data_IF_177882766121
#
_entry.id   IF_177882766121
#
_cell.length_a   1.000
_cell.length_b   1.000
_cell.length_c   1.000
_cell.angle_alpha   90.00
_cell.angle_beta   90.00
_cell.angle_gamma   90.00
#
_symmetry.space_group_name_H-M   'P 1'
#
loop_
_entity.id
_entity.type
_entity.pdbx_description
1 polymer ?
#
# COMPACT_ATOMS: atom_id res chain seq x y z
N UNK A 1 -2.18 -11.88 6.62
CA UNK A 1 -0.77 -11.92 5.72
C UNK A 1 -0.50 -10.47 5.34
N UNK A 2 0.86 -10.14 5.46
CA UNK A 2 1.46 -8.48 5.55
C UNK A 2 1.04 -8.00 4.04
N UNK A 3 0.71 -7.02 4.04
CA UNK A 3 0.52 -6.30 3.30
C UNK A 3 0.77 -5.18 2.68
N UNK A 4 1.71 -5.00 1.51
CA UNK A 4 2.00 -3.56 1.16
C UNK A 4 1.31 -2.67 0.33
N UNK A 5 0.76 -1.33 1.18
CA UNK A 5 -0.18 -0.63 0.40
C UNK A 5 0.59 0.28 -0.16
N UNK A 6 0.45 0.46 -1.27
CA UNK A 6 0.87 2.04 -2.34
C UNK A 6 0.48 3.22 -1.74
N UNK A 7 0.98 3.95 -1.83
CA UNK A 7 0.47 5.56 -1.30
C UNK A 7 -1.03 5.77 -1.82
N UNK A 8 -1.14 5.73 -2.87
CA UNK A 8 -1.88 6.27 -4.08
C UNK A 8 -3.46 5.70 -3.44
N UNK A 9 -3.64 3.95 -2.88
CA UNK A 9 -4.63 3.81 -2.32
C UNK A 9 -4.86 4.91 -1.06
N UNK A 10 -4.19 5.17 -0.18
CA UNK A 10 -4.34 5.94 0.93
C UNK A 10 -4.82 7.48 0.47
N UNK A 11 -4.28 7.69 -0.28
CA UNK A 11 -4.79 8.73 -0.75
C UNK A 11 -6.25 8.76 -1.82
N UNK A 12 -6.64 8.01 -2.78
CA UNK A 12 -7.52 7.59 -2.82
C UNK A 12 -8.53 7.97 -1.30
N UNK A 13 -8.31 7.03 -0.62
CA UNK A 13 -9.44 7.32 0.66
C UNK A 13 -9.45 8.58 1.12
N UNK A 14 -8.10 8.94 1.61
CA UNK A 14 -8.19 10.60 2.33
C UNK A 14 -8.42 11.51 1.44
N UNK A 15 -8.97 11.58 0.31
CA UNK A 15 -8.67 12.77 -0.56
C UNK A 15 -10.15 12.39 -1.67
N UNK A 16 -10.42 11.24 -0.85
CA UNK A 16 -11.83 10.69 -1.89
C UNK A 16 -12.11 10.69 -3.44
N UNK A 17 -10.98 9.81 -4.04
CA UNK A 17 -10.24 10.47 -5.37
C UNK A 17 -11.62 9.19 -6.09
N UNK A 18 -12.38 9.87 -7.22
CA UNK A 18 -13.47 8.88 -7.53
C UNK A 18 -12.41 8.57 -8.84
N UNK A 19 -12.73 7.56 -9.90
CA UNK A 19 -13.74 6.84 -9.02
C UNK A 19 -12.83 5.37 -8.54
N UNK A 20 -12.18 5.60 -7.71
CA UNK A 20 -10.85 4.59 -7.13
C UNK A 20 -11.20 4.60 -5.41
N UNK A 21 -12.21 5.45 -5.05
CA UNK A 21 -12.52 5.73 -3.38
C UNK A 21 -13.21 4.61 -3.18
N UNK A 22 -14.07 3.97 -3.35
CA UNK A 22 -14.74 2.59 -3.22
C UNK A 22 -14.07 1.79 -2.55
N UNK A 23 -13.24 1.29 -3.74
CA UNK A 23 -12.45 0.20 -4.04
C UNK A 23 -11.13 0.09 -3.19
N UNK A 24 -10.25 1.32 -2.69
CA UNK A 24 -9.22 1.59 -1.91
C UNK A 24 -9.93 1.65 -0.87
N UNK A 25 -11.16 1.75 -0.39
CA UNK A 25 -11.71 2.19 1.09
C UNK A 25 -11.75 0.57 1.74
N UNK A 26 -12.40 0.00 0.55
CA UNK A 26 -12.60 -1.85 0.97
C UNK A 26 -11.46 -2.53 0.97
N UNK A 27 -10.19 -2.44 0.21
CA UNK A 27 -9.28 -2.64 0.19
C UNK A 27 -8.27 -2.37 1.95
N UNK A 28 -8.66 -1.09 2.18
CA UNK A 28 -7.90 -0.41 3.87
C UNK A 28 -8.83 -1.20 4.80
N UNK A 29 -9.83 -1.46 4.49
CA UNK A 29 -10.67 -2.18 5.72
C UNK A 29 -10.36 -3.50 5.85
N UNK A 30 -9.96 -4.43 4.70
CA UNK A 30 -9.86 -5.78 4.58
C UNK A 30 -8.10 -5.94 4.93
N UNK A 31 -7.25 -4.79 4.62
CA UNK A 31 -6.02 -5.18 5.68
C UNK A 31 -5.83 -4.53 6.78
N UNK A 32 -6.13 -3.46 7.44
CA UNK A 32 -6.85 -3.91 8.99
C UNK A 32 -7.78 -4.55 9.54
N UNK A 33 -7.94 -5.96 9.20
CA UNK A 33 -8.29 -6.70 9.96
C UNK A 33 -7.40 -7.43 10.58
N UNK A 34 -7.53 -8.35 12.04
CA UNK A 34 -6.91 -8.53 12.59
C UNK A 34 -6.16 -9.86 12.28
N UNK A 35 -6.50 -10.31 11.34
CA UNK A 35 -5.92 -11.68 10.30
C UNK A 35 -4.55 -11.22 9.47
N UNK A 36 -4.20 -9.81 9.11
CA UNK A 36 -3.56 -9.14 8.49
C UNK A 36 -3.09 -7.94 8.53
N UNK A 37 -1.95 -7.67 8.58
CA UNK A 37 -0.79 -6.69 9.06
C UNK A 37 -0.97 -5.45 7.47
N UNK A 38 -1.05 -4.88 7.54
CA UNK A 38 -1.24 -3.45 6.42
C UNK A 38 0.24 -2.89 6.84
N UNK A 39 0.85 -2.67 5.68
CA UNK A 39 2.25 -2.41 5.68
C UNK A 39 2.61 -0.86 4.78
N UNK A 40 2.92 0.21 5.23
CA UNK A 40 3.28 1.44 4.38
C UNK A 40 5.39 1.43 4.62
N UNK A 41 5.44 1.65 3.35
CA UNK A 41 7.20 1.87 3.28
C UNK A 41 7.22 3.41 4.07
N UNK A 42 8.86 3.83 4.57
CA UNK A 42 8.81 4.49 5.81
C UNK A 42 8.83 5.88 5.10
N UNK A 43 9.61 5.74 3.58
CA UNK A 43 9.67 6.99 2.55
C UNK A 43 7.83 7.27 2.10
N UNK A 44 7.16 6.70 2.14
CA UNK A 44 5.97 7.26 1.48
C UNK A 44 5.18 8.32 2.79
N UNK A 45 5.16 7.82 3.74
CA UNK A 45 5.02 8.78 5.14
C UNK A 45 4.95 9.99 4.90
N UNK A 46 6.16 10.54 4.33
CA UNK A 46 6.71 12.05 4.56
C UNK A 46 6.14 12.47 3.38
N UNK A 47 5.84 11.44 1.91
CA UNK A 47 5.27 11.98 0.83
C UNK A 47 3.49 12.51 1.39
N UNK A 48 3.13 11.42 2.11
CA UNK A 48 1.88 11.52 1.95
C UNK A 48 1.29 12.64 2.80
N UNK A 49 2.17 13.09 3.91
CA UNK A 49 2.19 14.78 4.48
C UNK A 49 2.31 15.41 3.72
N UNK A 50 3.52 15.77 2.83
CA UNK A 50 3.53 16.60 1.72
C UNK A 50 2.84 16.74 1.31
N UNK A 51 2.10 15.86 0.30
CA UNK A 51 0.83 15.92 -0.49
C UNK A 51 -0.54 16.46 0.62
N UNK A 52 -0.58 16.16 1.79
CA UNK A 52 -1.52 16.00 2.03
C UNK A 52 -2.23 18.11 2.52
N UNK A 53 -0.73 18.54 3.62
CA UNK A 53 -0.48 19.81 4.06
C UNK A 53 -0.58 20.42 2.44
N UNK A 54 0.03 20.00 1.24
CA UNK A 54 -0.20 21.14 0.10
C UNK A 54 -1.54 21.31 -0.19
N UNK A 55 -2.52 20.39 -0.40
CA UNK A 55 -4.10 20.17 -0.96
C UNK A 55 -4.69 20.75 0.14
N UNK A 56 -4.38 20.45 1.38
CA UNK A 56 -5.46 20.75 2.42
C UNK A 56 -4.98 21.23 3.82
N UNK A 57 -4.52 21.22 4.90
CA UNK A 57 -3.63 22.17 5.37
C UNK A 57 -2.69 20.99 6.17
N UNK A 58 -2.01 21.77 7.22
CA UNK A 58 -1.02 20.92 7.85
C UNK A 58 -1.11 20.25 9.05
N UNK A 59 -2.25 20.55 9.94
CA UNK A 59 -3.39 20.00 10.95
C UNK A 59 -4.05 18.56 10.30
N UNK A 60 -4.75 18.61 8.90
CA UNK A 60 -5.05 17.40 8.45
C UNK A 60 -4.18 16.52 8.11
N UNK A 61 -2.78 16.86 7.45
CA UNK A 61 -1.39 15.96 7.50
C UNK A 61 -1.14 15.62 8.66
N UNK A 62 -1.14 15.91 9.65
CA UNK A 62 -0.32 15.35 10.64
C UNK A 62 -1.23 14.80 11.59
N UNK A 63 -2.64 14.67 11.38
CA UNK A 63 -3.80 14.07 11.88
C UNK A 63 -3.94 12.60 11.21
N UNK A 64 -3.65 12.54 9.40
CA UNK A 64 -3.48 11.59 9.13
C UNK A 64 -1.97 10.57 9.35
N UNK A 65 -0.63 11.34 9.74
CA UNK A 65 0.36 10.48 10.00
C UNK A 65 0.30 9.77 11.42
N UNK A 66 -0.84 10.53 12.40
CA UNK A 66 -0.70 10.42 13.65
C UNK A 66 -1.83 8.68 13.54
N UNK A 67 -2.75 8.98 12.73
CA UNK A 67 -3.63 7.55 12.24
C UNK A 67 -2.81 6.61 11.64
N UNK A 68 -2.16 6.97 10.55
CA UNK A 68 -0.76 5.86 9.84
C UNK A 68 0.06 5.09 10.91
N UNK A 69 0.13 6.04 11.65
CA UNK A 69 1.46 5.28 12.72
C UNK A 69 0.46 4.00 13.64
N UNK A 70 -0.52 4.56 14.04
CA UNK A 70 -1.19 3.85 14.92
C UNK A 70 -1.91 2.39 14.39
N UNK A 71 -2.36 2.41 13.22
CA UNK A 71 -2.83 1.58 12.11
C UNK A 71 -2.18 0.76 11.35
N UNK A 72 -1.02 1.25 10.94
CA UNK A 72 -0.38 0.39 9.94
C UNK A 72 1.44 0.23 10.47
N UNK A 73 1.76 -0.34 9.94
CA UNK A 73 3.12 -0.95 9.89
C UNK A 73 3.57 -0.17 9.42
N UNK A 74 4.51 0.44 9.50
CA UNK A 74 5.48 1.95 9.21
C UNK A 74 6.66 1.09 8.50
N UNK A 75 6.91 0.64 7.67
CA UNK A 75 8.77 -0.31 7.56
C UNK A 75 9.50 0.28 7.39
N UNK A 76 10.86 0.04 8.11
CA UNK A 76 11.95 0.87 8.02
C UNK A 76 12.47 0.51 7.13
N UNK A 77 13.25 1.34 6.39
CA UNK A 77 14.19 1.35 5.06
C UNK A 77 15.57 1.72 5.08
N UNK A 78 16.54 0.92 5.20
CA UNK A 78 18.63 1.53 4.98
C UNK A 78 18.84 1.49 3.80
N UNK A 79 20.10 1.94 4.01
CA UNK A 79 21.05 1.49 3.23
C UNK A 79 20.52 0.49 1.79
N UNK A 80 20.32 -0.37 2.33
CA UNK A 80 20.27 -2.16 1.68
C UNK A 80 19.41 -1.85 1.10
N UNK A 81 18.56 -1.79 1.36
CA UNK A 81 16.93 -1.63 0.91
C UNK A 81 16.70 -1.09 -0.33
N UNK A 82 17.80 0.46 -0.53
CA UNK A 82 17.94 1.32 -1.31
C UNK A 82 18.96 0.84 -2.69
N UNK A 83 19.67 0.61 -2.46
CA UNK A 83 20.61 -0.54 -3.02
C UNK A 83 19.72 -1.35 -3.72
N UNK A 84 19.18 -2.17 -3.05
CA UNK A 84 18.29 -3.58 -3.61
C UNK A 84 17.14 -2.92 -5.17
N UNK A 85 16.50 -1.60 -4.29
CA UNK A 85 16.01 -1.26 -5.76
C UNK A 85 15.89 -0.36 -6.31
N UNK A 86 17.98 -0.04 -6.87
CA UNK A 86 18.08 0.13 -7.68
C UNK A 86 18.19 -0.60 -8.59
N UNK A 87 18.35 -1.86 -8.09
CA UNK A 87 18.83 -3.24 -8.82
C UNK A 87 17.72 -3.78 -9.22
N UNK A 88 16.33 -3.20 -9.09
CA UNK A 88 15.04 -3.44 -9.90
C UNK A 88 14.52 -2.61 -11.07
N UNK A 89 14.48 -3.69 -11.72
CA UNK A 89 14.06 -3.26 -13.47
C UNK A 89 12.57 -2.55 -13.26
N UNK A 90 12.49 -1.58 -12.57
CA UNK A 90 11.30 -0.59 -12.35
C UNK A 90 11.78 0.82 -12.04
N UNK A 91 11.13 1.36 -13.50
CA UNK A 91 11.60 2.74 -13.65
C UNK A 91 11.39 4.20 -12.79
N UNK A 92 10.08 4.21 -12.06
CA UNK A 92 10.06 5.02 -10.95
C UNK A 92 10.49 4.36 -9.88
N UNK A 93 11.65 4.83 -9.03
CA UNK A 93 12.62 5.18 -8.12
C UNK A 93 11.63 4.79 -6.66
N UNK A 94 10.59 5.66 -6.36
CA UNK A 94 9.55 5.46 -5.44
C UNK A 94 9.14 3.97 -5.43
N UNK A 95 8.41 3.57 -6.83
CA UNK A 95 7.72 2.27 -6.36
C UNK A 95 9.07 1.11 -6.58
N UNK A 96 10.19 1.38 -7.04
CA UNK A 96 11.28 0.25 -6.90
C UNK A 96 11.69 -0.02 -5.05
N UNK A 97 11.64 1.48 -4.46
CA UNK A 97 11.92 1.41 -2.83
C UNK A 97 10.61 0.95 -2.51
N UNK A 98 9.42 0.92 -2.41
CA UNK A 98 8.03 0.08 -2.05
C UNK A 98 8.37 -1.50 -2.05
N UNK A 99 8.66 -1.33 -3.26
CA UNK A 99 8.93 -3.14 -3.72
C UNK A 99 10.05 -3.83 -3.14
N UNK A 100 10.94 -3.33 -2.97
CA UNK A 100 12.33 -3.69 -2.18
C UNK A 100 11.48 -3.82 -0.44
N UNK A 101 11.08 -2.91 -0.20
CA UNK A 101 10.71 -2.61 1.41
C UNK A 101 9.33 -3.72 1.46
N UNK A 102 8.66 -4.00 0.52
CA UNK A 102 7.94 -5.22 0.56
C UNK A 102 8.90 -6.63 0.89
N UNK A 103 9.45 -6.56 0.50
CA UNK A 103 10.61 -7.43 0.26
C UNK A 103 11.11 -8.11 1.21
N UNK A 104 11.47 -6.89 2.17
CA UNK A 104 12.37 -7.02 3.25
C UNK A 104 11.61 -6.82 4.65
N UNK A 105 10.68 -6.17 4.27
CA UNK A 105 9.36 -6.93 5.58
C UNK A 105 8.86 -8.12 5.10
N UNK A 106 9.00 -9.01 3.92
CA UNK A 106 8.18 -10.07 4.31
C UNK A 106 6.83 -9.94 3.92
N UNK A 107 6.16 -8.96 3.00
CA UNK A 107 5.04 -8.70 2.62
C UNK A 107 4.54 -9.83 1.29
N UNK A 108 3.41 -10.71 1.67
CA UNK A 108 2.79 -11.35 0.48
C UNK A 108 2.73 -10.86 -0.25
N UNK A 109 1.96 -9.57 -1.01
CA UNK A 109 1.73 -9.00 -1.65
C UNK A 109 1.55 -7.41 -1.91
N UNK A 110 1.85 -6.63 -3.15
CA UNK A 110 1.90 -5.26 -2.75
C UNK A 110 0.13 -5.18 -3.67
N UNK A 111 -0.12 -4.18 -3.08
CA UNK A 111 -1.90 -3.57 -3.39
C UNK A 111 -1.49 -1.95 -4.09
N UNK A 112 -1.74 -1.65 -5.40
CA UNK A 112 -1.25 -0.92 -6.33
C UNK A 112 -2.29 -0.47 -7.24
N UNK A 113 -2.70 0.80 -7.38
CA UNK A 113 -3.53 1.18 -8.97
C UNK A 113 -2.51 0.55 -10.49
N UNK A 114 -1.59 0.91 -9.92
CA UNK A 114 -0.26 0.53 -11.44
C UNK A 114 0.00 -0.56 -11.45
N UNK A 115 -0.28 -1.78 -11.69
CA UNK A 115 0.31 -3.14 -11.42
C UNK A 115 1.57 -3.12 -12.49
N UNK A 116 1.26 -2.62 -13.58
CA UNK A 116 2.16 -3.06 -14.54
C UNK A 116 3.71 -1.90 -14.40
N UNK A 117 3.51 -1.00 -13.79
CA UNK A 117 4.70 -0.80 -13.21
C UNK A 117 5.74 -1.52 -12.39
N UNK A 118 4.83 -2.98 -11.83
CA UNK A 118 5.08 -3.70 -10.22
C UNK A 118 6.01 -5.07 -11.40
N UNK A 119 5.86 -5.00 -12.74
CA UNK A 119 5.76 -6.46 -13.21
C UNK A 119 7.32 -7.38 -12.95
N UNK A 120 8.70 -6.11 -12.24
CA UNK A 120 9.85 -6.71 -11.93
C UNK A 120 9.88 -6.70 -10.70
N UNK A 121 8.83 -6.90 -9.65
CA UNK A 121 9.05 -6.72 -7.91
C UNK A 121 9.04 -7.83 -7.87
N UNK A 122 9.73 -8.15 -6.98
CA UNK A 122 10.06 -9.68 -6.29
C UNK A 122 8.76 -9.68 -5.37
N UNK A 123 7.87 -9.08 -5.07
CA UNK A 123 7.05 -9.53 -4.22
C UNK A 123 5.51 -9.21 -5.33
N UNK A 124 4.77 -10.03 -5.93
CA UNK A 124 3.58 -9.59 -7.02
C UNK A 124 2.61 -8.44 -6.29
N UNK A 125 2.48 -7.61 -7.37
CA UNK A 125 1.14 -6.55 -6.95
C UNK A 125 -0.10 -7.03 -7.78
N UNK A 126 -1.36 -6.29 -7.01
CA UNK A 126 -2.28 -6.62 -7.47
C UNK A 126 -3.12 -5.35 -7.68
N UNK A 127 -4.59 -5.08 -8.36
CA UNK A 127 -5.02 -3.95 -8.11
C UNK A 127 -5.74 -4.22 -7.37
N UNK A 128 -6.95 -3.20 -6.76
CA UNK A 128 -7.74 -3.18 -5.40
C UNK A 128 -8.90 -4.28 -5.94
N UNK A 129 -9.53 -3.90 -7.19
CA UNK A 129 -10.23 -4.83 -7.45
C UNK A 129 -10.17 -6.38 -7.71
N UNK A 130 -8.92 -6.44 -7.88
CA UNK A 130 -8.25 -8.05 -8.42
C UNK A 130 -8.15 -8.66 -6.74
N UNK A 131 -7.67 -7.82 -5.82
CA UNK A 131 -7.23 -8.31 -4.27
C UNK A 131 -8.95 -8.63 -3.82
N UNK A 132 -9.81 -7.25 -3.97
CA UNK A 132 -10.89 -7.55 -3.14
C UNK A 132 -11.91 -8.83 -3.99
N UNK A 133 -11.72 -9.24 -5.40
CA UNK A 133 -12.16 -10.73 -6.46
C UNK A 133 -11.48 -11.88 -5.78
N UNK A 134 -10.38 -11.83 -5.35
CA UNK A 134 -9.81 -13.09 -4.54
C UNK A 134 -10.28 -13.26 -3.09
N UNK A 135 -10.11 -12.00 -2.46
CA UNK A 135 -11.13 -12.12 -0.56
C UNK A 135 -12.33 -12.52 -0.59
N UNK A 136 -13.35 -12.40 -1.98
CA UNK A 136 -14.47 -12.63 -2.16
C UNK A 136 -14.89 -14.64 -2.15
N UNK A 137 -13.30 -14.49 -3.45
CA UNK A 137 -13.57 -16.22 -3.83
C UNK A 137 -13.26 -17.08 -2.58
N UNK A 138 -12.38 -16.69 -1.31
CA UNK A 138 -11.94 -17.03 -0.18
C UNK A 138 -12.72 -17.31 0.53
N UNK A 139 -13.50 -16.42 0.85
CA UNK A 139 -14.69 -16.26 1.95
C UNK A 139 -15.94 -16.78 1.51
N UNK A 140 -16.10 -17.75 -0.06
CA UNK A 140 -17.16 -17.74 -0.31
C UNK A 140 -17.10 -19.48 0.67
N UNK A 141 -18.31 -19.83 1.02
CA UNK A 141 -18.69 -20.97 2.06
C UNK A 141 -18.64 -21.94 1.37
N UNK A 142 -17.77 -22.94 1.77
CA UNK A 142 -17.30 -24.83 1.17
C UNK A 142 -18.53 -25.03 1.05
N UNK A 143 -18.99 -25.85 -0.10
CA UNK A 143 -20.02 -26.58 -0.28
C UNK A 143 -22.11 -25.48 -0.72
N UNK A 144 -21.67 -24.79 -0.85
CA UNK A 144 -22.55 -23.60 -1.25
C UNK A 144 -22.91 -23.59 -2.85
N UNK A 145 -23.40 -24.64 -3.54
CA UNK A 145 -23.45 -25.40 -4.74
C UNK A 145 -24.99 -25.64 -4.57
#
# INVERSE_FOLDING_TARGET
MRIMLDLNILLDVVQRREPFYAASAEVLSHALETSNVACLPGHALTTLHYIVAKYADREQANTLVDWLLAHLEVVAQDRSQFVRARSLDIADFEDAALASAAEASGCELIITRNVADFQASPVPAFTPEEFLLASTAERAPEGAG
#
